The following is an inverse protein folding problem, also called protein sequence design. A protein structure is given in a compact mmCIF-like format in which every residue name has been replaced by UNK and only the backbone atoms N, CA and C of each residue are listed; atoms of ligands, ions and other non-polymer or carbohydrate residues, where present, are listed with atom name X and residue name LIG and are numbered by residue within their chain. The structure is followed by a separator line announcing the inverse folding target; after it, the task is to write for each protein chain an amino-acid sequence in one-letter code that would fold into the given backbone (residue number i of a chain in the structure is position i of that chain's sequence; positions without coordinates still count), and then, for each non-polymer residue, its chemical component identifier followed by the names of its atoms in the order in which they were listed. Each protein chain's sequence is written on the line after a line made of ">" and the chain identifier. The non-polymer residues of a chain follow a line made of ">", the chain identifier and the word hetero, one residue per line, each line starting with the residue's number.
data_IF_041058911673
#
_entry.id   IF_041058911673
#
_cell.length_a   1.000
_cell.length_b   1.000
_cell.length_c   1.000
_cell.angle_alpha   90.00
_cell.angle_beta   90.00
_cell.angle_gamma   90.00
#
_symmetry.space_group_name_H-M   'P 1'
#
loop_
_entity.id
_entity.type
_entity.pdbx_description
1 polymer ?
#
# COMPACT_ATOMS: atom_id res chain seq x y z
N UNK A 1 47.96 7.23 6.93
CA UNK A 1 47.03 7.27 6.02
C UNK A 1 46.48 5.80 5.33
N UNK A 2 44.68 6.00 6.21
CA UNK A 2 44.27 5.00 6.42
C UNK A 2 43.02 4.44 4.72
N UNK A 3 43.30 3.35 4.92
CA UNK A 3 42.52 2.50 3.70
C UNK A 3 40.94 2.57 3.88
N UNK A 4 40.34 3.55 5.07
CA UNK A 4 39.12 3.99 4.80
C UNK A 4 38.72 4.84 4.42
N UNK A 5 39.98 6.05 3.66
CA UNK A 5 39.67 6.91 2.50
C UNK A 5 39.42 6.66 1.02
N UNK A 6 39.92 5.22 1.16
CA UNK A 6 39.95 4.82 -0.69
C UNK A 6 38.68 3.91 -0.73
N UNK A 7 38.21 3.21 0.59
CA UNK A 7 36.58 2.23 0.39
C UNK A 7 35.77 3.35 -0.04
N UNK A 8 36.02 4.90 0.34
CA UNK A 8 34.95 5.85 0.59
C UNK A 8 34.63 6.49 -1.11
N UNK A 9 35.54 6.42 -1.69
CA UNK A 9 35.99 7.11 -3.23
C UNK A 9 34.98 5.68 -4.35
N UNK A 10 35.10 4.14 -3.88
CA UNK A 10 34.45 3.51 -4.57
C UNK A 10 32.65 3.51 -4.22
N UNK A 11 32.08 4.36 -3.53
CA UNK A 11 30.57 4.51 -3.24
C UNK A 11 30.24 5.45 -3.90
N UNK A 12 31.09 6.65 -4.82
CA UNK A 12 30.59 7.59 -5.41
C UNK A 12 30.91 7.43 -6.81
N UNK A 13 29.57 6.89 -6.80
CA UNK A 13 28.99 6.90 -8.48
C UNK A 13 27.69 6.76 -8.76
N UNK A 14 26.80 5.98 -8.11
CA UNK A 14 26.16 5.25 -8.34
C UNK A 14 24.44 5.38 -7.62
N UNK A 15 24.62 7.05 -7.08
CA UNK A 15 23.28 7.31 -6.58
C UNK A 15 22.09 7.11 -7.65
N UNK A 16 22.26 6.84 -8.64
CA UNK A 16 21.05 5.94 -9.65
C UNK A 16 20.82 4.71 -9.77
N UNK A 17 21.61 4.02 -9.17
CA UNK A 17 21.36 2.74 -9.43
C UNK A 17 20.99 1.85 -7.36
N UNK A 18 20.91 2.66 -6.54
CA UNK A 18 20.04 2.42 -5.43
C UNK A 18 18.86 2.54 -5.29
N UNK A 19 18.27 3.57 -5.99
CA UNK A 19 17.05 3.73 -6.46
C UNK A 19 16.30 2.41 -7.23
N UNK A 20 16.65 1.68 -7.99
CA UNK A 20 16.10 0.57 -8.26
C UNK A 20 15.99 -0.53 -7.68
N UNK A 21 16.34 -0.69 -6.65
CA UNK A 21 16.64 -1.28 -5.62
C UNK A 21 15.59 -1.69 -4.40
N UNK A 22 15.19 -0.21 -4.01
CA UNK A 22 13.79 0.30 -3.50
C UNK A 22 12.49 -0.08 -4.05
N UNK A 23 12.10 0.14 -5.88
CA UNK A 23 11.50 0.18 -6.29
C UNK A 23 11.03 -1.06 -6.91
N UNK A 24 11.85 -2.46 -6.42
CA UNK A 24 12.01 -3.41 -7.13
C UNK A 24 11.44 -4.55 -5.65
N UNK A 25 11.28 -3.57 -4.54
CA UNK A 25 10.41 -4.70 -3.56
C UNK A 25 8.76 -4.58 -3.79
N UNK A 26 8.05 -4.02 -4.94
CA UNK A 26 7.05 -4.37 -5.32
C UNK A 26 6.38 -5.40 -5.89
N UNK A 27 7.53 -6.38 -6.35
CA UNK A 27 6.92 -7.70 -6.85
C UNK A 27 6.69 -8.76 -5.95
N UNK A 28 5.28 -7.98 -6.06
CA UNK A 28 4.27 -9.11 -4.52
C UNK A 28 3.19 -8.75 -3.67
N UNK A 29 3.51 -7.37 -3.78
CA UNK A 29 2.19 -7.03 -2.83
C UNK A 29 0.68 -6.59 -3.75
N UNK A 30 -0.14 -6.84 -3.42
CA UNK A 30 -1.35 -6.87 -4.22
C UNK A 30 -2.07 -5.34 -4.23
N UNK A 31 -1.65 -4.37 -2.96
CA UNK A 31 -1.75 -3.24 -3.20
C UNK A 31 -0.71 -2.08 -2.65
N UNK A 32 -0.27 -1.41 -3.56
CA UNK A 32 0.77 -0.53 -2.60
C UNK A 32 0.47 0.62 -1.86
N UNK A 33 0.95 1.05 -0.79
CA UNK A 33 0.84 1.94 -0.04
C UNK A 33 1.59 2.70 0.11
N UNK A 34 1.49 4.63 0.21
CA UNK A 34 2.58 5.42 0.15
C UNK A 34 3.14 5.04 1.75
N UNK A 35 4.12 5.93 1.62
CA UNK A 35 4.37 5.93 3.43
C UNK A 35 3.99 6.65 4.40
N UNK A 36 3.02 7.69 3.69
CA UNK A 36 1.96 8.75 4.58
C UNK A 36 1.09 7.68 5.26
N UNK A 37 0.19 6.62 4.29
CA UNK A 37 -0.52 6.42 4.05
C UNK A 37 -0.13 4.89 4.94
N UNK A 38 0.89 4.45 5.21
CA UNK A 38 1.57 2.98 5.99
C UNK A 38 1.77 4.21 7.60
N UNK A 39 2.14 5.08 7.46
CA UNK A 39 1.93 5.86 8.87
C UNK A 39 0.63 5.44 9.52
N UNK A 40 0.00 6.61 9.11
CA UNK A 40 -1.45 6.40 9.39
C UNK A 40 -2.53 4.79 9.37
N UNK A 41 -1.98 4.18 8.64
CA UNK A 41 -2.67 2.77 9.02
C UNK A 41 -2.17 2.41 10.26
N UNK A 42 -0.90 2.16 10.27
CA UNK A 42 -0.19 1.94 11.62
C UNK A 42 -0.88 2.59 13.04
N UNK A 43 -1.13 3.87 12.90
CA UNK A 43 -1.21 4.67 13.86
C UNK A 43 -2.84 4.47 14.68
N UNK A 44 -3.64 4.01 13.51
CA UNK A 44 -5.31 3.71 13.25
C UNK A 44 -5.20 2.39 13.88
N UNK A 45 -4.39 1.32 13.35
CA UNK A 45 -4.55 0.31 13.86
C UNK A 45 -3.88 0.19 15.34
N UNK A 46 -3.24 0.84 15.62
CA UNK A 46 -2.73 0.92 17.25
C UNK A 46 -3.82 1.24 18.21
N UNK A 47 -4.60 2.26 17.47
CA UNK A 47 -5.78 2.46 18.18
C UNK A 47 -6.95 1.42 17.83
N UNK A 48 -7.19 1.08 17.14
CA UNK A 48 -8.33 -0.04 17.03
C UNK A 48 -8.06 -1.46 18.04
N UNK A 49 -6.94 -1.91 17.72
CA UNK A 49 -6.34 -2.75 18.30
C UNK A 49 -6.32 -4.42 17.69
N UNK A 50 -7.23 -4.05 16.76
CA UNK A 50 -7.05 -5.57 15.48
C UNK A 50 -6.32 -5.84 14.67
N UNK A 51 -5.34 -7.33 14.30
CA UNK A 51 -4.19 -6.90 14.19
C UNK A 51 -4.27 -7.41 12.31
N UNK A 52 -5.18 -6.84 11.68
CA UNK A 52 -5.42 -6.99 10.02
C UNK A 52 -6.25 -5.58 9.84
N UNK A 53 -5.39 -5.77 9.10
CA UNK A 53 -6.29 -4.41 7.58
C UNK A 53 -6.72 -5.00 6.68
N UNK A 54 -7.92 -5.10 6.51
CA UNK A 54 -8.82 -5.59 5.62
C UNK A 54 -9.16 -4.68 4.25
N UNK A 55 -8.70 -5.06 2.62
CA UNK A 55 -9.33 -4.30 1.76
C UNK A 55 -10.14 -5.27 1.00
N UNK A 56 -10.97 -4.49 0.52
CA UNK A 56 -11.81 -5.10 -0.21
C UNK A 56 -12.83 -3.84 -1.56
N UNK A 57 -13.38 -4.52 -2.32
CA UNK A 57 -14.16 -3.71 -3.46
C UNK A 57 -15.63 -3.81 -3.32
N UNK A 58 -16.42 -3.51 -2.67
CA UNK A 58 -17.50 -3.17 -2.45
C UNK A 58 -17.97 -2.22 -3.88
N UNK A 59 -19.06 -3.24 -5.25
CA UNK A 59 -18.98 -2.95 -6.64
C UNK A 59 -20.54 -1.80 -6.09
N UNK A 60 -20.28 -0.55 -6.78
CA UNK A 60 -21.05 0.07 -7.29
C UNK A 60 -22.01 0.24 -8.44
N UNK A 61 -21.74 -0.55 -9.77
CA UNK A 61 -22.28 -1.01 -10.86
C UNK A 61 -20.93 -1.28 -11.78
N UNK A 62 -21.67 -1.27 -13.19
CA UNK A 62 -20.11 -1.67 -13.63
C UNK A 62 -19.31 -0.51 -14.18
N UNK A 63 -17.95 -1.01 -13.73
CA UNK A 63 -16.65 0.02 -13.78
C UNK A 63 -16.84 0.98 -12.76
N UNK A 64 -17.25 0.56 -11.79
CA UNK A 64 -17.93 1.36 -10.45
C UNK A 64 -17.25 1.23 -9.32
N UNK A 65 -16.02 0.80 -8.50
CA UNK A 65 -15.45 0.88 -6.87
C UNK A 65 -15.64 1.72 -6.38
N UNK A 66 -16.42 0.91 -5.08
CA UNK A 66 -16.39 1.85 -4.26
C UNK A 66 -15.44 0.66 -3.28
N UNK A 67 -14.23 1.14 -2.85
CA UNK A 67 -13.25 0.49 -1.80
C UNK A 67 -13.64 0.46 -0.46
N UNK A 68 -13.79 -0.12 0.35
CA UNK A 68 -13.74 -0.63 2.26
C UNK A 68 -12.40 -0.48 2.72
N UNK A 69 -12.08 -0.04 3.95
CA UNK A 69 -11.05 -0.66 4.34
C UNK A 69 -11.28 -0.13 5.99
N UNK A 70 -11.03 -1.71 6.40
CA UNK A 70 -11.54 -1.89 7.77
C UNK A 70 -10.49 -2.83 8.96
N UNK A 71 -10.29 -2.57 9.95
CA UNK A 71 -9.42 -3.59 10.73
C UNK A 71 -10.39 -5.03 11.00
N UNK A 72 -9.71 -5.73 11.10
CA UNK A 72 -10.19 -7.49 11.38
C UNK A 72 -9.46 -8.36 12.41
N UNK A 73 -10.13 -8.70 12.90
CA UNK A 73 -9.85 -9.87 13.92
C UNK A 73 -9.43 -11.45 13.04
N UNK A 74 -9.85 -12.15 12.11
CA UNK A 74 -10.21 -12.92 11.07
C UNK A 74 -9.72 -12.82 10.33
N UNK A 75 -9.34 -14.42 9.88
CA UNK A 75 -8.54 -14.30 7.94
C UNK A 75 -9.01 -15.53 7.77
N UNK A 76 -9.84 -15.66 6.40
CA UNK A 76 -10.70 -16.86 5.84
C UNK A 76 -9.75 -17.33 5.00
N UNK A 77 -8.74 -18.01 5.35
CA UNK A 77 -7.70 -18.99 4.14
C UNK A 77 -8.35 -18.80 3.24
N UNK A 78 -9.48 -19.26 2.81
CA UNK A 78 -10.13 -20.13 1.89
C UNK A 78 -10.58 -18.87 0.71
N UNK A 79 -11.38 -17.81 1.38
CA UNK A 79 -11.56 -16.53 0.63
C UNK A 79 -10.26 -15.29 0.58
N UNK A 80 -9.52 -15.33 1.40
CA UNK A 80 -8.87 -14.29 1.71
C UNK A 80 -7.33 -14.49 1.38
N UNK A 81 -6.77 -13.52 0.93
CA UNK A 81 -5.00 -13.44 0.73
C UNK A 81 -4.59 -12.79 1.66
N UNK A 82 -3.03 -13.39 2.56
CA UNK A 82 -2.92 -12.43 3.38
C UNK A 82 -1.06 -11.28 2.48
N UNK A 83 -1.01 -10.65 2.76
CA UNK A 83 -0.09 -9.86 2.40
C UNK A 83 0.48 -8.84 3.63
N UNK A 84 2.02 -9.42 3.46
CA UNK A 84 2.58 -9.15 4.44
C UNK A 84 4.05 -8.16 3.91
N UNK A 85 4.06 -7.23 2.81
CA UNK A 85 5.30 -6.67 2.04
C UNK A 85 5.48 -5.83 2.51
N UNK A 86 4.70 -5.22 3.54
CA UNK A 86 4.45 -3.56 3.74
C UNK A 86 4.76 -3.11 5.42
N UNK A 87 4.95 -4.64 6.11
CA UNK A 87 5.38 -4.63 7.29
C UNK A 87 3.92 -4.30 8.57
N UNK A 88 3.25 -4.30 7.34
CA UNK A 88 1.60 -4.70 8.07
C UNK A 88 0.97 -6.10 7.38
N UNK A 89 -0.33 -6.17 8.24
CA UNK A 89 -0.60 -7.50 7.84
C UNK A 89 -2.42 -7.21 7.53
N UNK A 90 -1.68 -7.29 6.31
CA UNK A 90 -2.94 -6.64 5.17
C UNK A 90 -3.73 -8.17 4.51
N UNK A 91 -5.05 -7.86 4.66
CA UNK A 91 -5.58 -9.22 4.03
C UNK A 91 -7.37 -8.29 2.98
N UNK A 92 -6.80 -8.96 1.91
CA UNK A 92 -7.62 -9.02 0.71
C UNK A 92 -8.42 -10.29 0.49
N UNK A 93 -9.72 -9.90 0.26
CA UNK A 93 -10.75 -10.64 -0.26
C UNK A 93 -10.33 -11.68 -1.86
N UNK A 94 -10.38 -12.51 -2.21
CA UNK A 94 -10.04 -13.25 -3.27
C UNK A 94 -10.60 -12.17 -4.55
N UNK A 95 -11.56 -12.05 -4.64
CA UNK A 95 -12.49 -11.62 -5.56
C UNK A 95 -12.08 -10.05 -5.64
N UNK A 96 -12.02 -9.34 -4.89
CA UNK A 96 -11.13 -7.95 -4.65
C UNK A 96 -9.62 -8.18 -5.37
N UNK A 97 -9.13 -8.79 -5.36
CA UNK A 97 -7.85 -8.94 -5.38
C UNK A 97 -7.18 -8.22 -6.97
N UNK A 98 -7.86 -8.96 -8.10
CA UNK A 98 -7.99 -9.12 -9.33
C UNK A 98 -8.45 -7.23 -9.65
N UNK A 99 -9.33 -6.57 -8.91
CA UNK A 99 -9.39 -5.73 -9.16
C UNK A 99 -8.82 -4.23 -8.67
N UNK A 100 -7.78 -4.90 -7.62
CA UNK A 100 -6.76 -4.12 -6.22
C UNK A 100 -5.28 -4.27 -7.05
N UNK A 101 -5.32 -4.82 -8.24
CA UNK A 101 -4.40 -5.44 -8.83
C UNK A 101 -3.56 -3.84 -9.73
N UNK A 102 -2.32 -3.12 -9.12
CA UNK A 102 -1.35 -1.82 -9.09
C UNK A 102 -2.41 -1.24 -8.74
N UNK A 103 -3.09 -0.47 -7.84
CA UNK A 103 -4.00 0.04 -6.77
C UNK A 103 -2.86 0.61 -5.77
N UNK A 104 -2.82 1.77 -5.87
CA UNK A 104 -1.87 2.73 -4.67
C UNK A 104 -2.80 3.46 -3.56
N UNK A 105 -2.70 3.10 -2.55
CA UNK A 105 -3.29 3.54 -1.38
C UNK A 105 -2.78 4.90 -0.54
N UNK A 106 -3.15 5.92 -0.32
CA UNK A 106 -2.37 7.27 -0.36
C UNK A 106 -3.36 7.41 0.72
N UNK A 107 -2.82 8.50 1.72
CA UNK A 107 -3.55 9.58 3.14
C UNK A 107 -3.14 10.55 2.47
N UNK A 108 -4.12 11.68 2.08
CA UNK A 108 -4.39 12.70 1.91
C UNK A 108 -4.75 13.54 3.17
N UNK A 109 -4.23 15.24 2.95
CA UNK A 109 -5.18 16.19 3.68
C UNK A 109 -5.35 17.70 3.20
N UNK A 110 -6.63 18.07 2.72
CA UNK A 110 -6.68 18.98 2.34
C UNK A 110 -6.55 20.30 3.21
N UNK A 111 -6.62 21.16 2.20
CA UNK A 111 -6.15 22.84 3.06
C UNK A 111 -7.14 22.98 3.75
N UNK A 112 -8.48 22.58 3.34
CA UNK A 112 -9.65 22.80 4.29
C UNK A 112 -9.77 21.57 5.41
N UNK A 113 -8.91 20.92 5.84
CA UNK A 113 -8.86 20.12 7.07
C UNK A 113 -9.78 18.86 7.06
N UNK A 114 -10.03 18.47 5.76
CA UNK A 114 -10.82 17.06 4.92
C UNK A 114 -9.19 15.95 5.39
N UNK A 115 -9.59 14.86 5.53
CA UNK A 115 -8.48 14.10 5.46
C UNK A 115 -9.17 12.97 5.11
N UNK A 116 -8.53 11.75 4.43
CA UNK A 116 -9.05 10.43 4.27
C UNK A 116 -8.05 9.52 3.46
N UNK A 117 -8.47 8.48 3.21
CA UNK A 117 -7.52 7.61 2.51
C UNK A 117 -7.92 7.96 0.37
N UNK A 118 -7.20 7.97 -0.23
CA UNK A 118 -7.38 7.82 -1.62
C UNK A 118 -6.60 6.46 -2.05
N UNK A 119 -7.59 6.02 -3.22
CA UNK A 119 -7.42 5.09 -3.89
C UNK A 119 -6.47 5.36 -5.10
N UNK A 120 -5.91 5.22 -5.90
CA UNK A 120 -5.74 5.37 -7.34
C UNK A 120 -5.23 3.94 -7.39
N UNK A 121 -6.25 3.69 -8.95
CA UNK A 121 -6.61 2.55 -9.73
C UNK A 121 -6.62 2.85 -10.66
N UNK A 122 -5.47 1.94 -11.16
CA UNK A 122 -5.28 2.34 -12.98
C UNK A 122 -6.42 1.44 -13.60
N UNK A 123 -7.08 0.15 -13.23
CA UNK A 123 -8.26 -0.24 -13.49
C UNK A 123 -9.80 0.05 -12.77
N UNK A 124 -9.64 1.33 -12.13
CA UNK A 124 -11.20 1.68 -11.85
C UNK A 124 -11.53 2.74 -13.20
N UNK A 125 -12.30 2.40 -14.18
CA UNK A 125 -13.18 3.43 -15.08
C UNK A 125 -12.94 4.92 -13.97
N UNK A 126 -12.61 5.65 -14.42
CA UNK A 126 -12.78 7.73 -14.00
C UNK A 126 -14.08 7.76 -14.86
N UNK A 127 -14.95 7.85 -13.85
CA UNK A 127 -16.28 8.39 -13.96
C UNK A 127 -15.87 10.11 -13.90
N UNK A 128 -15.11 11.15 -15.32
CA UNK A 128 -15.34 12.11 -15.33
C UNK A 128 -16.54 12.55 -15.01
N UNK A 129 -16.82 12.91 -13.85
CA UNK A 129 -18.09 13.56 -13.86
C UNK A 129 -17.85 14.96 -13.85
#
# INVERSE_FOLDING_TARGET
>A
MGIISKLLSLFGSNARQQSNIADNIQQGAIVAFTDIALAKVRESQKADGRPFLRVMINQGGPGVYMYDMDFDDQVNVAEDILDLSHGIQVIVDRRSAIFLDATTIDWQRTPQGAEGFHFDNPNAVQSDG
#
